data_IF_032942687801
#
_entry.id   IF_032942687801
#
_cell.length_a   1.000
_cell.length_b   1.000
_cell.length_c   1.000
_cell.angle_alpha   90.00
_cell.angle_beta   90.00
_cell.angle_gamma   90.00
#
_symmetry.space_group_name_H-M   'P 1'
#
loop_
_entity.id
_entity.type
_entity.pdbx_description
1 polymer ?
#
# COMPACT_ATOMS: atom_id res chain seq x y z
N UNK A 1 -64.01 -107.84 -56.99
CA UNK A 1 -63.70 -107.02 -56.23
C UNK A 1 -63.73 -105.81 -55.88
N UNK A 2 -64.45 -105.36 -54.96
CA UNK A 2 -64.58 -105.16 -53.57
C UNK A 2 -63.67 -104.02 -53.49
N UNK A 3 -63.99 -102.83 -52.37
CA UNK A 3 -65.31 -102.78 -51.63
C UNK A 3 -64.71 -101.13 -51.33
N UNK A 4 -65.96 -100.15 -51.81
CA UNK A 4 -66.09 -98.64 -50.64
C UNK A 4 -65.32 -97.56 -49.70
N UNK A 5 -65.90 -96.41 -50.72
CA UNK A 5 -65.94 -95.18 -49.31
C UNK A 5 -64.84 -94.63 -48.46
N UNK A 6 -64.83 -94.00 -48.10
CA UNK A 6 -65.97 -92.32 -48.10
C UNK A 6 -65.62 -90.89 -48.47
N UNK A 7 -65.89 -90.00 -49.30
CA UNK A 7 -66.22 -88.73 -49.36
C UNK A 7 -66.09 -87.25 -48.28
N UNK A 8 -65.55 -86.63 -49.16
CA UNK A 8 -66.15 -85.09 -48.60
C UNK A 8 -66.13 -84.27 -49.79
N UNK A 9 -67.24 -83.58 -50.55
CA UNK A 9 -67.73 -82.70 -51.16
C UNK A 9 -67.24 -81.53 -51.28
N UNK A 10 -66.84 -80.71 -52.24
CA UNK A 10 -67.62 -79.42 -52.26
C UNK A 10 -67.54 -79.03 -53.66
N UNK A 11 -68.65 -78.50 -54.40
CA UNK A 11 -68.70 -78.07 -55.51
C UNK A 11 -67.72 -76.86 -56.51
N UNK A 12 -67.67 -77.49 -57.74
CA UNK A 12 -68.60 -76.18 -58.61
C UNK A 12 -68.23 -74.59 -59.10
N UNK A 13 -67.08 -74.46 -60.11
CA UNK A 13 -68.04 -74.40 -61.48
C UNK A 13 -66.88 -73.19 -61.97
N UNK A 14 -66.81 -72.84 -63.38
CA UNK A 14 -66.12 -72.52 -64.14
C UNK A 14 -67.08 -71.14 -64.26
N UNK A 15 -66.83 -69.81 -63.61
CA UNK A 15 -67.28 -68.46 -63.99
C UNK A 15 -66.67 -67.29 -63.21
N UNK A 16 -65.29 -67.59 -63.44
CA UNK A 16 -64.03 -66.23 -62.63
C UNK A 16 -64.31 -65.33 -63.52
N UNK A 17 -64.44 -65.09 -64.59
CA UNK A 17 -63.89 -63.95 -65.60
C UNK A 17 -65.15 -63.15 -65.79
N UNK A 18 -65.98 -63.76 -65.68
CA UNK A 18 -67.87 -62.89 -66.12
C UNK A 18 -68.06 -62.49 -64.83
N UNK A 19 -67.93 -63.15 -63.90
CA UNK A 19 -68.19 -62.61 -62.57
C UNK A 19 -67.53 -61.31 -62.02
N UNK A 20 -66.16 -61.38 -62.24
CA UNK A 20 -65.05 -60.16 -61.73
C UNK A 20 -65.50 -58.74 -62.72
N UNK A 21 -65.92 -59.14 -63.64
CA UNK A 21 -66.28 -57.88 -64.86
C UNK A 21 -67.67 -57.24 -64.05
N UNK A 22 -68.15 -58.36 -63.95
CA UNK A 22 -69.85 -57.86 -63.18
C UNK A 22 -68.95 -57.08 -61.73
N UNK A 23 -68.18 -57.61 -61.13
CA UNK A 23 -68.41 -56.77 -59.60
C UNK A 23 -67.07 -55.60 -60.25
N UNK A 24 -66.51 -55.97 -61.29
CA UNK A 24 -65.38 -54.49 -61.47
C UNK A 24 -66.62 -53.26 -62.27
N UNK A 25 -67.68 -53.61 -62.84
CA UNK A 25 -68.80 -52.26 -63.47
C UNK A 25 -69.61 -52.52 -62.48
N UNK A 26 -69.87 -53.03 -61.46
CA UNK A 26 -70.01 -52.39 -60.11
C UNK A 26 -69.57 -51.49 -59.42
N UNK A 27 -68.61 -51.88 -59.16
CA UNK A 27 -67.54 -51.05 -58.47
C UNK A 27 -67.25 -49.32 -59.03
N UNK A 28 -66.95 -49.34 -60.26
CA UNK A 28 -66.91 -48.49 -61.40
C UNK A 28 -68.47 -47.73 -61.75
N UNK A 29 -69.55 -48.27 -61.02
CA UNK A 29 -71.13 -47.64 -61.13
C UNK A 29 -71.01 -46.92 -59.81
N UNK A 30 -70.49 -47.59 -58.72
CA UNK A 30 -70.26 -46.87 -57.25
C UNK A 30 -69.11 -45.57 -57.37
N UNK A 31 -67.82 -45.64 -57.97
CA UNK A 31 -67.18 -44.48 -58.06
C UNK A 31 -67.53 -43.62 -58.68
N UNK A 32 -68.42 -44.02 -59.86
CA UNK A 32 -68.96 -42.61 -60.92
C UNK A 32 -70.18 -42.34 -59.92
N UNK A 33 -71.10 -42.99 -59.23
CA UNK A 33 -72.11 -42.23 -58.46
C UNK A 33 -71.53 -41.44 -57.43
N UNK A 34 -70.58 -42.01 -56.81
CA UNK A 34 -69.71 -41.31 -55.54
C UNK A 34 -68.93 -39.78 -56.43
N UNK A 35 -68.42 -39.93 -57.24
CA UNK A 35 -67.89 -38.55 -58.03
C UNK A 35 -68.91 -38.06 -58.53
N UNK A 36 -70.23 -38.27 -59.08
CA UNK A 36 -71.72 -37.37 -59.43
C UNK A 36 -71.77 -36.90 -58.00
N UNK A 37 -71.78 -37.52 -57.22
CA UNK A 37 -72.15 -36.86 -55.92
C UNK A 37 -71.17 -35.58 -54.92
N UNK A 38 -69.63 -35.76 -55.19
CA UNK A 38 -68.69 -35.07 -54.76
C UNK A 38 -68.61 -34.09 -55.43
N UNK A 39 -69.22 -33.90 -57.34
CA UNK A 39 -68.93 -32.88 -58.13
C UNK A 39 -70.54 -32.50 -57.66
N UNK A 40 -71.43 -33.10 -57.53
CA UNK A 40 -72.77 -32.16 -57.21
C UNK A 40 -72.75 -31.16 -56.37
N UNK A 41 -71.68 -32.18 -55.15
CA UNK A 41 -71.55 -31.15 -53.77
C UNK A 41 -70.79 -29.98 -53.94
N UNK A 42 -69.74 -30.18 -54.62
CA UNK A 42 -68.72 -29.27 -55.13
C UNK A 42 -69.27 -27.95 -56.28
N UNK A 43 -70.34 -28.25 -56.94
CA UNK A 43 -71.08 -27.74 -57.72
C UNK A 43 -72.00 -26.27 -56.90
N UNK A 44 -72.82 -26.81 -55.84
CA UNK A 44 -73.33 -26.39 -54.95
C UNK A 44 -72.56 -25.67 -53.87
N UNK A 45 -70.83 -25.78 -53.31
CA UNK A 45 -70.44 -24.82 -52.90
C UNK A 45 -69.32 -23.88 -53.78
N UNK A 46 -70.19 -23.01 -53.94
CA UNK A 46 -68.88 -21.82 -54.15
C UNK A 46 -68.08 -21.49 -53.71
N UNK A 47 -67.02 -21.79 -54.05
CA UNK A 47 -65.58 -21.81 -54.06
C UNK A 47 -65.41 -20.44 -53.27
N UNK A 48 -64.20 -20.34 -52.23
CA UNK A 48 -64.05 -19.19 -51.45
C UNK A 48 -63.67 -17.91 -52.37
N UNK A 49 -64.02 -16.93 -52.50
CA UNK A 49 -63.78 -15.66 -53.31
C UNK A 49 -62.17 -15.08 -52.84
N UNK A 50 -61.59 -15.70 -52.95
CA UNK A 50 -60.48 -14.76 -53.12
C UNK A 50 -59.78 -14.08 -53.54
N UNK A 51 -60.82 -13.12 -53.88
CA UNK A 51 -59.90 -11.72 -55.04
C UNK A 51 -60.21 -11.00 -54.05
N UNK A 52 -60.97 -10.76 -53.06
CA UNK A 52 -60.55 -9.96 -51.68
C UNK A 52 -59.35 -9.61 -51.28
N UNK A 53 -58.98 -11.12 -50.99
CA UNK A 53 -57.92 -11.40 -49.61
C UNK A 53 -56.21 -11.35 -51.08
N UNK A 54 -56.44 -11.80 -52.00
CA UNK A 54 -55.64 -11.49 -53.34
C UNK A 54 -55.28 -9.75 -53.80
N UNK A 55 -56.78 -9.13 -53.72
CA UNK A 55 -56.56 -8.32 -53.61
C UNK A 55 -56.12 -7.01 -52.56
N UNK A 56 -56.46 -7.62 -51.10
CA UNK A 56 -55.43 -7.14 -50.10
C UNK A 56 -54.33 -7.45 -49.85
N UNK A 57 -54.09 -8.35 -50.83
CA UNK A 57 -52.44 -8.75 -50.54
C UNK A 57 -51.64 -8.23 -51.24
N UNK A 58 -52.08 -7.60 -52.87
CA UNK A 58 -52.00 -6.97 -53.68
C UNK A 58 -51.59 -5.86 -52.99
N UNK A 59 -52.52 -4.65 -52.68
CA UNK A 59 -52.68 -3.29 -52.09
C UNK A 59 -51.91 -3.19 -51.39
N UNK A 60 -51.53 -4.52 -50.17
CA UNK A 60 -49.88 -4.56 -49.00
C UNK A 60 -48.92 -4.51 -49.97
N UNK A 61 -48.47 -5.23 -50.74
CA UNK A 61 -47.41 -4.94 -51.46
C UNK A 61 -47.25 -4.22 -52.52
N UNK A 62 -48.23 -3.46 -53.13
CA UNK A 62 -48.01 -1.74 -53.66
C UNK A 62 -47.66 -0.97 -52.38
N UNK A 63 -48.26 -1.31 -51.49
CA UNK A 63 -48.05 -0.29 -50.28
C UNK A 63 -46.91 -0.16 -49.52
N UNK A 64 -46.08 -1.33 -49.78
CA UNK A 64 -44.55 -1.71 -49.66
C UNK A 64 -44.09 -0.85 -50.81
N UNK A 65 -43.84 -1.91 -51.78
CA UNK A 65 -43.34 -0.79 -53.41
C UNK A 65 -43.38 0.64 -53.64
N UNK A 66 -44.45 1.14 -52.75
CA UNK A 66 -44.47 2.44 -52.44
C UNK A 66 -43.81 3.17 -51.62
N UNK A 67 -43.34 2.98 -50.36
CA UNK A 67 -42.33 2.83 -49.24
C UNK A 67 -40.53 2.94 -49.54
N UNK A 68 -40.28 4.15 -49.56
CA UNK A 68 -39.42 4.56 -49.58
C UNK A 68 -37.67 3.63 -48.95
N UNK A 69 -38.23 2.64 -48.57
CA UNK A 69 -37.28 1.72 -48.35
C UNK A 69 -36.75 0.50 -49.23
N UNK A 70 -37.19 0.48 -50.45
CA UNK A 70 -37.11 -0.08 -51.78
C UNK A 70 -35.45 0.81 -52.37
N UNK A 71 -35.28 2.25 -52.15
CA UNK A 71 -34.59 3.16 -53.12
C UNK A 71 -33.04 3.07 -52.36
N UNK A 72 -32.80 2.49 -51.07
CA UNK A 72 -31.86 2.06 -50.75
C UNK A 72 -31.38 1.13 -50.88
N UNK A 73 -30.46 0.41 -51.62
CA UNK A 73 -29.52 -0.61 -52.19
C UNK A 73 -29.27 -1.04 -50.38
N UNK A 74 -29.19 -2.44 -50.02
CA UNK A 74 -28.22 -2.88 -48.90
C UNK A 74 -27.03 -2.91 -49.08
N UNK A 75 -26.19 -2.68 -50.21
CA UNK A 75 -24.33 -1.68 -50.01
C UNK A 75 -24.44 -0.32 -49.85
N UNK A 76 -25.72 0.31 -50.01
CA UNK A 76 -25.36 1.75 -49.26
C UNK A 76 -25.45 1.63 -48.23
N UNK A 77 -26.50 0.59 -47.49
CA UNK A 77 -26.81 0.80 -46.38
C UNK A 77 -25.23 0.32 -45.29
N UNK A 78 -24.86 -0.99 -45.81
CA UNK A 78 -23.27 -1.40 -45.83
C UNK A 78 -22.13 -0.11 -45.55
N UNK A 79 -22.58 1.12 -46.56
CA UNK A 79 -21.51 1.83 -46.86
C UNK A 79 -21.76 2.73 -45.99
N UNK A 80 -23.60 3.43 -45.40
CA UNK A 80 -23.13 4.08 -44.47
C UNK A 80 -23.37 4.07 -42.91
N UNK A 81 -23.28 2.47 -42.58
CA UNK A 81 -22.78 1.60 -41.69
C UNK A 81 -21.42 1.68 -41.19
N UNK A 82 -20.35 1.04 -42.21
CA UNK A 82 -19.10 1.12 -42.50
C UNK A 82 -18.93 2.44 -42.32
N UNK A 83 -19.18 3.77 -43.20
CA UNK A 83 -18.94 5.15 -42.50
C UNK A 83 -18.99 5.88 -41.06
N UNK A 84 -19.74 5.13 -41.08
CA UNK A 84 -20.32 5.60 -38.92
C UNK A 84 -19.71 4.97 -38.15
N UNK A 85 -19.51 3.55 -38.17
CA UNK A 85 -18.64 3.00 -37.52
C UNK A 85 -17.07 3.38 -37.19
N UNK A 86 -16.15 3.99 -38.78
CA UNK A 86 -14.75 4.53 -38.95
C UNK A 86 -15.04 6.33 -38.02
N UNK A 87 -15.92 6.56 -38.37
CA UNK A 87 -16.19 7.86 -37.56
C UNK A 87 -16.00 7.81 -36.84
N UNK A 88 -17.08 6.95 -35.60
CA UNK A 88 -16.70 6.65 -34.30
C UNK A 88 -15.83 6.03 -33.88
N UNK A 89 -15.30 5.02 -34.38
CA UNK A 89 -13.65 4.82 -33.53
C UNK A 89 -12.28 6.20 -34.40
N UNK A 90 -12.86 6.12 -35.27
CA UNK A 90 -11.73 7.64 -34.81
C UNK A 90 -12.21 8.58 -34.00
N UNK A 91 -13.02 8.80 -33.64
CA UNK A 91 -13.67 10.36 -32.41
C UNK A 91 -13.24 9.33 -31.02
N UNK A 92 -13.27 7.89 -31.14
CA UNK A 92 -13.12 6.66 -30.23
C UNK A 92 -11.19 7.26 -29.78
N UNK A 93 -10.50 6.98 -31.28
CA UNK A 93 -9.16 6.71 -31.43
C UNK A 93 -8.50 8.24 -30.24
N UNK A 94 -9.27 9.42 -30.52
CA UNK A 94 -8.78 10.50 -30.35
C UNK A 94 -8.83 10.68 -28.71
N UNK A 95 -10.15 10.40 -28.33
CA UNK A 95 -10.63 10.54 -26.86
C UNK A 95 -9.74 9.22 -26.25
N UNK A 96 -9.25 8.47 -26.54
CA UNK A 96 -8.02 7.19 -25.95
C UNK A 96 -6.92 7.94 -26.16
N UNK A 97 -5.96 8.68 -27.33
CA UNK A 97 -5.01 9.34 -27.35
C UNK A 97 -4.88 10.00 -26.23
N UNK A 98 -5.68 10.95 -26.10
CA UNK A 98 -5.84 12.04 -25.15
C UNK A 98 -5.67 11.73 -23.85
N UNK A 99 -6.78 10.74 -23.41
CA UNK A 99 -6.77 10.10 -22.38
C UNK A 99 -5.53 9.63 -21.60
N UNK A 100 -4.98 8.76 -22.22
CA UNK A 100 -3.29 8.35 -22.39
C UNK A 100 -2.13 9.16 -22.37
N UNK A 101 -2.40 10.11 -23.08
CA UNK A 101 -1.40 11.45 -23.04
C UNK A 101 -1.54 11.84 -21.55
N UNK A 102 -2.84 12.42 -21.18
CA UNK A 102 -3.19 13.03 -19.92
C UNK A 102 -2.65 12.09 -18.43
N UNK A 103 -2.92 10.84 -18.92
CA UNK A 103 -2.62 9.59 -17.64
C UNK A 103 -1.01 9.54 -17.69
N UNK A 104 -0.55 10.09 -19.22
CA UNK A 104 0.89 9.54 -19.08
C UNK A 104 2.06 11.03 -18.24
N UNK A 105 0.87 12.42 -18.49
CA UNK A 105 1.68 13.74 -17.76
C UNK A 105 1.49 13.25 -16.40
N UNK A 106 0.30 12.58 -16.08
CA UNK A 106 0.09 12.72 -14.58
C UNK A 106 1.11 11.67 -14.07
N UNK A 107 1.91 10.90 -14.69
CA UNK A 107 2.58 9.66 -14.48
C UNK A 107 3.89 10.24 -14.11
N UNK A 108 4.10 11.19 -14.84
CA UNK A 108 5.37 11.85 -15.04
C UNK A 108 5.42 13.29 -14.16
N UNK A 109 4.67 13.63 -13.85
CA UNK A 109 4.55 14.74 -12.97
C UNK A 109 4.49 13.98 -11.39
N UNK A 110 3.63 12.78 -11.27
CA UNK A 110 4.45 11.98 -10.00
C UNK A 110 5.30 11.77 -9.53
N UNK A 111 6.13 11.40 -10.82
CA UNK A 111 7.68 10.70 -10.93
C UNK A 111 8.95 11.68 -10.13
N UNK A 112 8.16 12.71 -11.15
CA UNK A 112 9.53 13.96 -11.18
C UNK A 112 9.44 14.18 -9.38
N UNK A 113 8.11 14.44 -8.95
CA UNK A 113 7.41 15.04 -7.86
C UNK A 113 8.34 14.04 -6.45
N UNK A 114 7.96 12.75 -6.60
CA UNK A 114 8.61 11.66 -5.93
C UNK A 114 10.39 11.66 -5.89
N UNK A 115 10.27 11.43 -6.75
CA UNK A 115 12.19 11.73 -7.04
C UNK A 115 12.69 12.81 -6.79
N UNK A 116 12.27 14.02 -6.23
CA UNK A 116 12.30 15.48 -5.76
C UNK A 116 12.21 15.23 -4.03
N UNK A 117 11.21 14.61 -3.98
CA UNK A 117 10.48 14.70 -2.75
C UNK A 117 11.59 13.42 -1.75
N UNK A 118 11.99 12.72 -2.26
CA UNK A 118 12.67 11.27 -1.75
C UNK A 118 14.53 11.80 -1.54
N UNK A 119 15.12 12.13 -2.93
CA UNK A 119 16.00 12.91 -2.27
C UNK A 119 16.24 14.38 -1.34
N UNK A 120 15.11 14.92 -1.21
CA UNK A 120 14.98 15.90 0.18
C UNK A 120 15.25 14.98 1.71
N UNK A 121 14.14 14.01 1.75
CA UNK A 121 13.77 13.17 2.72
C UNK A 121 14.97 12.82 3.44
N UNK A 122 15.92 12.34 2.20
CA UNK A 122 17.12 11.48 2.41
C UNK A 122 18.69 12.59 3.08
N UNK A 123 18.61 13.76 2.50
CA UNK A 123 18.94 15.17 2.93
C UNK A 123 18.95 15.41 3.92
N UNK A 124 17.48 15.82 4.34
CA UNK A 124 17.17 16.13 5.74
C UNK A 124 17.73 15.29 6.60
N UNK A 125 17.67 13.76 6.84
CA UNK A 125 18.36 12.85 7.30
C UNK A 125 19.38 12.86 7.74
N UNK A 126 20.38 13.22 6.84
CA UNK A 126 21.44 12.97 6.60
C UNK A 126 22.27 14.42 7.43
N UNK A 127 21.64 15.89 7.53
CA UNK A 127 21.58 16.96 8.09
C UNK A 127 21.39 16.51 9.25
N UNK A 128 20.21 16.29 9.73
CA UNK A 128 19.77 15.98 10.95
C UNK A 128 21.06 15.07 12.08
N UNK A 129 21.14 14.03 11.28
CA UNK A 129 22.03 13.35 12.02
C UNK A 129 23.23 13.73 12.04
N UNK A 130 23.88 14.50 11.02
CA UNK A 130 25.25 15.48 11.23
C UNK A 130 25.01 16.23 12.08
N UNK A 131 24.03 17.39 12.86
CA UNK A 131 24.33 18.17 13.68
C UNK A 131 23.35 17.66 14.82
N UNK A 132 22.92 16.30 15.36
CA UNK A 132 23.15 15.94 16.39
C UNK A 132 24.16 15.15 17.10
N UNK A 133 24.99 14.67 15.88
CA UNK A 133 25.83 14.22 16.19
C UNK A 133 27.08 15.26 16.37
N UNK A 134 26.94 16.64 15.75
CA UNK A 134 27.65 17.67 16.34
C UNK A 134 27.61 18.18 17.98
N UNK A 135 26.49 18.23 17.98
CA UNK A 135 25.86 18.19 19.34
C UNK A 135 26.14 17.17 20.29
N UNK A 136 26.31 16.34 19.73
CA UNK A 136 26.62 15.51 21.22
C UNK A 136 28.29 15.29 21.32
N UNK A 137 28.71 15.49 19.83
CA UNK A 137 30.76 15.46 19.91
C UNK A 137 31.14 16.78 20.59
N UNK A 138 29.95 17.85 20.71
CA UNK A 138 30.61 19.12 21.35
C UNK A 138 30.37 18.80 22.93
N UNK A 139 29.21 18.42 23.30
CA UNK A 139 29.24 18.18 24.83
C UNK A 139 29.89 17.36 24.99
N UNK A 140 30.18 16.33 24.47
CA UNK A 140 31.72 15.45 25.48
C UNK A 140 32.85 15.82 25.25
N UNK A 141 33.06 16.79 23.81
CA UNK A 141 34.51 17.27 24.50
C UNK A 141 34.26 18.73 25.17
N UNK A 142 33.55 19.20 25.42
CA UNK A 142 33.09 20.56 26.68
C UNK A 142 33.37 19.72 27.88
N UNK A 143 32.97 18.91 28.22
CA UNK A 143 32.78 17.83 29.34
C UNK A 143 34.03 16.94 30.15
N UNK A 144 34.94 16.87 29.06
CA UNK A 144 36.32 16.57 28.93
C UNK A 144 37.26 17.42 29.11
N UNK A 145 37.39 18.49 27.66
CA UNK A 145 37.94 19.68 27.74
C UNK A 145 38.71 20.28 29.46
N UNK A 146 38.13 20.52 30.57
CA UNK A 146 38.26 21.08 31.89
C UNK A 146 39.46 20.27 32.73
N UNK A 147 38.60 18.90 32.59
CA UNK A 147 39.28 17.64 33.36
C UNK A 147 40.52 17.71 32.84
N UNK A 148 41.09 17.98 31.35
CA UNK A 148 42.54 17.42 30.84
C UNK A 148 43.19 18.99 30.68
N UNK A 149 42.43 19.67 30.22
CA UNK A 149 43.38 20.97 30.30
C UNK A 149 43.71 21.37 31.90
N UNK A 150 42.71 21.66 32.88
CA UNK A 150 43.56 21.65 34.04
C UNK A 150 44.73 20.34 34.45
N UNK A 151 45.03 19.88 33.91
CA UNK A 151 46.10 18.81 34.06
C UNK A 151 47.57 19.20 33.75
N UNK A 152 47.38 20.21 32.56
CA UNK A 152 48.55 20.58 31.66
C UNK A 152 49.05 21.80 31.95
N UNK A 153 48.09 22.54 32.30
CA UNK A 153 48.92 24.05 32.45
C UNK A 153 49.91 24.23 33.95
N UNK A 154 50.61 24.95 33.94
CA UNK A 154 51.94 25.39 34.74
C UNK A 154 51.54 25.21 35.95
N UNK A 155 52.24 24.53 37.23
CA UNK A 155 51.59 24.41 38.47
C UNK A 155 51.87 25.39 39.29
N UNK A 156 52.48 26.76 38.65
CA UNK A 156 52.78 27.93 39.07
C UNK A 156 51.65 29.01 39.18
N UNK A 157 50.50 28.35 38.67
CA UNK A 157 49.23 28.91 38.36
C UNK A 157 47.93 28.80 39.60
N UNK A 158 48.52 27.71 40.28
CA UNK A 158 47.51 27.76 41.40
C UNK A 158 45.96 27.51 40.83
N UNK A 159 45.49 27.31 39.49
CA UNK A 159 44.07 27.05 39.01
C UNK A 159 43.18 26.19 39.46
N UNK A 160 43.76 24.72 40.05
CA UNK A 160 43.16 23.67 40.27
C UNK A 160 42.34 24.25 42.37
N UNK A 161 43.59 24.94 42.78
CA UNK A 161 43.44 25.69 43.92
C UNK A 161 42.05 26.83 44.14
N UNK A 162 42.53 27.75 43.06
CA UNK A 162 41.75 28.81 42.98
C UNK A 162 40.34 28.21 42.31
N UNK A 163 39.99 27.49 41.33
CA UNK A 163 38.61 27.03 41.27
C UNK A 163 38.32 26.40 42.37
N UNK A 164 38.71 25.84 43.25
CA UNK A 164 38.03 24.59 44.60
C UNK A 164 37.96 26.25 45.38
N UNK A 165 38.82 26.74 45.65
CA UNK A 165 38.18 27.83 46.22
C UNK A 165 36.89 28.89 46.27
N UNK A 166 36.60 28.84 43.97
CA UNK A 166 35.70 29.20 44.11
C UNK A 166 34.27 28.56 44.14
N UNK A 167 34.26 27.56 43.82
CA UNK A 167 33.37 26.53 44.32
C UNK A 167 32.92 26.00 45.80
N UNK A 168 34.00 26.34 46.71
CA UNK A 168 33.22 26.33 47.85
C UNK A 168 33.04 28.04 48.56
N UNK A 169 33.30 28.79 47.83
CA UNK A 169 32.28 30.08 47.96
C UNK A 169 33.64 31.01 48.80
N UNK A 170 34.55 30.52 49.33
CA UNK A 170 35.33 31.29 50.11
C UNK A 170 36.28 32.50 49.89
N UNK A 171 36.52 33.49 50.14
CA UNK A 171 36.86 34.76 49.51
C UNK A 171 38.72 34.82 49.28
N UNK A 172 39.37 33.81 50.32
CA UNK A 172 40.67 33.29 49.95
C UNK A 172 41.15 32.21 50.21
N UNK A 173 42.17 31.57 49.83
CA UNK A 173 42.36 29.82 49.09
C UNK A 173 42.83 29.49 50.47
N UNK A 174 43.41 30.10 51.62
CA UNK A 174 43.32 29.59 53.23
C UNK A 174 42.01 29.17 53.55
N UNK A 175 40.96 30.38 53.43
CA UNK A 175 39.61 30.21 54.33
C UNK A 175 39.33 29.01 53.34
N UNK A 176 39.29 28.57 52.05
CA UNK A 176 38.67 27.59 51.45
C UNK A 176 39.23 26.03 51.70
N UNK A 177 40.79 26.46 51.62
CA UNK A 177 41.17 25.18 52.30
C UNK A 177 41.16 24.67 53.67
N UNK A 178 41.01 25.42 54.48
CA UNK A 178 40.03 25.64 55.71
C UNK A 178 39.08 24.95 56.07
N UNK A 179 37.97 25.35 55.47
CA UNK A 179 36.58 24.67 55.18
C UNK A 179 36.60 23.14 54.89
N UNK A 180 37.69 22.98 53.75
CA UNK A 180 37.36 21.41 53.05
C UNK A 180 38.34 20.74 54.28
N UNK A 181 39.22 21.23 54.86
CA UNK A 181 40.07 20.39 56.15
C UNK A 181 38.69 20.10 57.12
N UNK A 182 38.10 21.18 57.34
CA UNK A 182 37.33 20.78 58.42
C UNK A 182 36.08 20.07 58.12
N UNK A 183 35.38 20.02 56.95
CA UNK A 183 34.77 19.35 56.14
C UNK A 183 34.67 17.85 56.12
N UNK A 184 36.29 17.60 55.75
CA UNK A 184 36.87 16.41 55.37
C UNK A 184 36.86 15.60 56.68
N UNK A 185 37.53 16.20 57.67
CA UNK A 185 37.94 15.72 59.41
C UNK A 185 37.43 16.47 60.35
N UNK A 186 36.86 17.37 61.08
CA UNK A 186 36.49 18.23 61.89
C UNK A 186 37.84 17.83 63.27
N UNK A 187 38.03 16.59 63.47
CA UNK A 187 39.24 16.22 64.56
C UNK A 187 40.60 16.36 64.31
N UNK A 188 40.33 15.94 63.10
CA UNK A 188 41.98 16.04 62.59
C UNK A 188 42.61 17.99 62.50
N UNK A 189 41.29 18.45 61.83
CA UNK A 189 41.47 20.10 61.41
C UNK A 189 41.98 20.71 63.29
N UNK A 190 41.30 20.14 64.34
CA UNK A 190 41.18 20.69 65.55
C UNK A 190 42.30 20.21 66.18
N UNK A 191 43.08 19.33 66.04
CA UNK A 191 44.43 19.02 66.48
C UNK A 191 45.38 19.71 65.93
N UNK A 192 45.42 20.06 64.40
CA UNK A 192 46.21 20.98 63.95
C UNK A 192 46.20 22.42 64.79
N UNK A 193 45.09 22.96 64.46
CA UNK A 193 44.83 24.39 65.08
C UNK A 193 45.64 24.37 66.27
N UNK A 194 45.34 23.08 67.54
CA UNK A 194 45.64 23.03 68.69
C UNK A 194 47.44 23.03 68.65
N UNK A 195 47.79 22.59 67.74
CA UNK A 195 49.45 22.25 67.38
C UNK A 195 49.68 23.72 66.63
N UNK A 196 49.53 24.26 66.32
CA UNK A 196 49.63 25.75 65.71
C UNK A 196 49.40 26.66 66.53
N UNK A 197 48.69 26.73 67.92
CA UNK A 197 48.51 27.27 68.53
C UNK A 197 49.75 27.29 70.01
N UNK A 198 49.58 25.37 69.99
CA UNK A 198 50.71 25.99 71.26
C UNK A 198 52.06 26.16 70.15
N UNK A 199 52.58 25.76 68.89
CA UNK A 199 53.75 27.02 68.80
C UNK A 199 54.00 28.09 68.44
N UNK A 200 52.31 28.87 68.55
CA UNK A 200 52.69 30.14 68.77
C UNK A 200 52.88 30.74 70.42
N UNK A 201 51.91 30.04 71.15
CA UNK A 201 52.44 30.25 72.53
C UNK A 201 53.86 30.59 72.92
N UNK A 202 54.53 29.21 72.16
CA UNK A 202 55.95 28.48 73.02
C UNK A 202 56.60 29.32 71.57
N UNK A 203 56.46 30.33 71.02
CA UNK A 203 57.27 30.87 69.40
C UNK A 203 58.83 30.89 70.15
N UNK A 204 58.99 31.63 71.13
CA UNK A 204 60.71 32.46 71.47
C UNK A 204 61.13 30.91 71.76
N UNK A 205 60.57 30.19 72.57
CA UNK A 205 60.91 28.81 73.09
C UNK A 205 61.59 27.93 71.91
N UNK A 206 60.38 27.53 71.32
CA UNK A 206 60.63 26.65 70.15
C UNK A 206 61.95 27.30 68.73
N UNK A 207 61.79 28.21 68.32
CA UNK A 207 62.78 29.08 67.98
C UNK A 207 64.16 28.73 68.33
N UNK A 208 64.07 29.08 69.72
CA UNK A 208 66.13 28.73 70.31
C UNK A 208 66.28 27.09 69.82
N UNK A 209 65.06 26.16 70.53
CA UNK A 209 65.60 25.18 70.20
C UNK A 209 65.37 24.51 68.90
N UNK A 210 65.00 25.20 67.89
CA UNK A 210 65.13 25.01 66.64
C UNK A 210 66.52 25.22 65.99
N UNK A 211 67.30 26.48 66.86
CA UNK A 211 68.36 27.18 66.64
C UNK A 211 69.77 26.30 67.00
N UNK A 212 69.28 25.63 67.95
CA UNK A 212 70.15 24.62 69.05
C UNK A 212 70.25 23.24 68.28
N UNK A 213 69.14 22.43 67.77
CA UNK A 213 69.07 21.64 67.00
C UNK A 213 69.97 21.52 65.76
N UNK A 214 69.66 22.99 65.20
CA UNK A 214 70.59 23.16 63.71
C UNK A 214 72.08 23.16 63.93
N UNK A 215 72.42 24.27 64.85
CA UNK A 215 74.09 23.67 65.29
C UNK A 215 74.36 22.85 65.78
N UNK A 216 73.82 22.20 66.73
CA UNK A 216 73.99 20.79 66.82
C UNK A 216 73.99 19.38 65.93
N UNK A 217 73.54 19.54 64.61
CA UNK A 217 73.22 18.87 63.96
C UNK A 217 72.46 17.72 64.30
N UNK A 218 71.24 17.78 65.19
CA UNK A 218 71.24 16.72 66.46
C UNK A 218 69.40 16.89 66.85
N UNK A 219 68.85 16.13 67.71
CA UNK A 219 67.91 16.66 68.71
C UNK A 219 68.39 17.23 69.70
N UNK A 220 67.13 18.56 69.65
CA UNK A 220 67.30 19.27 70.97
C UNK A 220 66.05 18.99 71.69
N UNK A 221 66.48 18.97 73.16
CA UNK A 221 65.38 18.86 74.05
C UNK A 221 64.63 20.30 74.46
N UNK A 222 63.47 20.56 73.90
CA UNK A 222 62.33 21.46 74.44
C UNK A 222 61.69 21.70 75.26
N UNK A 223 61.73 22.85 76.43
CA UNK A 223 60.56 22.59 77.55
C UNK A 223 59.46 23.67 76.66
N UNK A 224 58.28 23.05 76.72
CA UNK A 224 57.01 23.92 75.90
C UNK A 224 55.91 24.03 77.10
N UNK A 225 55.63 25.20 77.45
CA UNK A 225 54.32 25.16 78.60
C UNK A 225 53.23 25.34 77.25
N UNK A 226 52.42 24.37 77.91
CA UNK A 226 50.99 23.97 77.96
C UNK A 226 50.12 24.34 78.71
N UNK A 227 49.00 25.12 78.26
CA UNK A 227 47.92 25.82 79.42
C UNK A 227 46.64 24.87 78.98
N UNK A 228 45.25 24.95 80.20
CA UNK A 228 44.67 24.61 79.80
C UNK A 228 43.43 24.91 80.01
N UNK A 229 42.80 25.88 78.55
CA UNK A 229 41.88 26.46 78.45
C UNK A 229 40.43 26.07 78.33
#
# INVERSE_FOLDING_TARGET
MSERRDVVSTDAEPNDAATAFAKLTGEVALLRRAVEQLSSEKAEVDGPDYSVTLGEMAQRLSAIEGKSAMTMTPEDFAARIGKAARTSRRTDAEMIDKARNEHRQAANEIQTLVGTMRSRQEQRLHLQIAIAGGIVAGCLIWSILPGVILRVLPASWHMPESMAAHIIGEPTLWEAGSRMMQAGDPGSWRSTILAVEMRRDNREAIDKCERAAAKAKGMARCTIRIGER
#
